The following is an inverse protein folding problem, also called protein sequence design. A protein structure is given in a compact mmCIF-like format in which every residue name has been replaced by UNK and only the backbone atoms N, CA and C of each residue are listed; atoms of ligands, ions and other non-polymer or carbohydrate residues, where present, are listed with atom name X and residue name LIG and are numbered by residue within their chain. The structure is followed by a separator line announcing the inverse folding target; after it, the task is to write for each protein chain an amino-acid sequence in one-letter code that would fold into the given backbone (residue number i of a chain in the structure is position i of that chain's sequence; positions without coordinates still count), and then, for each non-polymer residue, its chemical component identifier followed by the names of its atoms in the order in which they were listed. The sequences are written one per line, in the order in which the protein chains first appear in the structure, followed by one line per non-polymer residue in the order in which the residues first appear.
data_IF_043243632393
#
_entry.id   IF_043243632393
#
_cell.length_a   1.000
_cell.length_b   1.000
_cell.length_c   1.000
_cell.angle_alpha   90.00
_cell.angle_beta   90.00
_cell.angle_gamma   90.00
#
_symmetry.space_group_name_H-M   'P 1'
#
loop_
_entity.id
_entity.type
_entity.pdbx_description
1 polymer ?
#
# COMPACT_ATOMS: atom_id res chain seq x y z
N UNK A 1 -2.67 1.52 5.90
CA UNK A 1 -2.77 1.56 4.20
C UNK A 1 -4.48 1.22 4.63
N UNK A 2 -5.06 0.12 5.97
CA UNK A 2 -6.59 -0.23 6.05
C UNK A 2 -7.10 1.27 6.65
N UNK A 3 -6.37 1.68 6.98
CA UNK A 3 -7.40 2.94 7.23
C UNK A 3 -7.46 4.24 6.40
N UNK A 4 -6.52 3.95 5.51
CA UNK A 4 -6.80 4.87 4.59
C UNK A 4 -7.78 3.87 2.89
N UNK A 5 -8.48 2.69 4.05
CA UNK A 5 -9.45 2.13 2.77
C UNK A 5 -9.13 1.28 1.97
N UNK A 6 -7.83 0.82 2.02
CA UNK A 6 -7.01 -0.02 1.34
C UNK A 6 -7.01 -1.49 1.41
N UNK A 7 -6.84 -2.89 0.78
CA UNK A 7 -6.59 -3.63 1.62
C UNK A 7 -5.43 -4.18 0.95
N UNK A 8 -4.11 -4.42 1.73
CA UNK A 8 -3.17 -5.29 1.38
C UNK A 8 -3.00 -6.06 2.20
N UNK A 9 -2.08 -7.25 1.50
CA UNK A 9 -1.39 -8.32 2.41
C UNK A 9 0.21 -8.23 2.11
N UNK A 10 1.28 -9.27 2.84
CA UNK A 10 2.29 -9.17 3.34
C UNK A 10 2.98 -10.06 2.57
N UNK A 11 3.69 -10.71 2.43
CA UNK A 11 4.29 -12.01 1.61
C UNK A 11 6.18 -12.13 2.16
N UNK A 12 6.88 -13.20 1.76
CA UNK A 12 8.21 -12.97 1.78
C UNK A 12 8.02 -14.11 3.09
N UNK A 13 9.49 -14.78 3.24
CA UNK A 13 9.75 -15.85 4.67
C UNK A 13 9.85 -14.62 5.72
N UNK A 14 10.44 -13.54 5.55
CA UNK A 14 10.69 -12.21 6.17
C UNK A 14 9.12 -11.73 6.72
N UNK A 15 7.91 -12.04 6.38
CA UNK A 15 6.79 -11.26 6.02
C UNK A 15 6.75 -10.01 6.18
N UNK A 16 8.46 -9.57 5.32
CA UNK A 16 8.76 -8.11 5.28
C UNK A 16 8.34 -7.61 3.96
N UNK A 17 7.98 -8.23 3.24
CA UNK A 17 7.46 -7.56 1.73
C UNK A 17 6.18 -7.41 1.74
N UNK A 18 6.06 -6.20 1.21
CA UNK A 18 4.48 -5.25 0.47
C UNK A 18 3.70 -6.24 -0.31
N UNK A 19 2.26 -6.66 -0.10
CA UNK A 19 2.01 -7.62 -1.44
C UNK A 19 0.71 -6.25 -2.24
N UNK A 20 1.08 -6.53 -3.28
CA UNK A 20 0.31 -5.66 -4.37
C UNK A 20 -0.14 -6.22 -5.51
N UNK A 21 -1.13 -7.01 -5.59
CA UNK A 21 -1.99 -7.43 -6.94
C UNK A 21 -3.56 -7.23 -6.95
N UNK A 22 -3.70 -6.14 -7.39
CA UNK A 22 -5.14 -5.60 -7.78
C UNK A 22 -5.84 -6.94 -8.93
N UNK A 23 -7.01 -6.90 -9.15
CA UNK A 23 -7.49 -7.26 -10.38
C UNK A 23 -7.08 -6.63 -11.87
N UNK A 24 -7.81 -7.19 -12.53
CA UNK A 24 -6.76 -6.68 -14.24
C UNK A 24 -7.66 -5.52 -14.51
N UNK A 25 -9.04 -5.19 -13.66
CA UNK A 25 -9.62 -3.98 -14.19
C UNK A 25 -9.32 -3.15 -13.75
N UNK A 26 -8.53 -2.86 -12.83
CA UNK A 26 -7.63 -1.77 -11.85
C UNK A 26 -7.19 -1.33 -13.03
N UNK A 27 -7.54 0.47 -12.88
CA UNK A 27 -7.19 1.63 -14.02
C UNK A 27 -6.36 2.37 -13.61
N UNK A 28 -5.80 3.07 -14.28
CA UNK A 28 -4.98 4.48 -14.18
C UNK A 28 -5.24 4.81 -12.44
N UNK A 29 -6.00 5.63 -12.29
CA UNK A 29 -6.68 6.51 -11.87
C UNK A 29 -6.83 5.42 -9.97
N UNK A 30 -7.20 4.72 -10.23
CA UNK A 30 -7.02 3.37 -8.53
C UNK A 30 -5.73 3.34 -8.59
N UNK A 31 -4.65 3.35 -9.38
CA UNK A 31 -2.63 3.03 -9.01
C UNK A 31 -2.61 4.73 -8.35
N UNK A 32 -3.22 5.82 -9.14
CA UNK A 32 -3.08 6.75 -8.53
C UNK A 32 -3.16 7.00 -6.73
N UNK A 33 -4.69 6.77 -6.69
CA UNK A 33 -4.98 6.87 -5.59
C UNK A 33 -4.16 5.59 -4.73
N UNK A 34 -4.18 4.52 -4.60
CA UNK A 34 -2.97 3.80 -3.78
C UNK A 34 -1.70 4.19 -3.77
N UNK A 35 -0.83 4.70 -4.49
CA UNK A 35 0.10 5.40 -4.55
C UNK A 35 0.16 6.57 -3.28
N UNK A 36 -0.87 7.61 -3.75
CA UNK A 36 -0.70 8.73 -2.93
C UNK A 36 -1.25 8.15 -1.65
N UNK A 37 -1.83 7.04 -1.40
CA UNK A 37 -2.30 7.11 0.27
C UNK A 37 -1.15 6.28 0.81
N UNK A 38 -0.37 5.45 -0.11
CA UNK A 38 0.44 4.74 0.48
C UNK A 38 2.26 5.89 0.75
N UNK A 39 2.95 6.63 0.30
CA UNK A 39 3.21 7.22 0.41
C UNK A 39 3.05 8.29 1.41
N UNK A 40 1.89 8.75 1.82
CA UNK A 40 1.34 9.88 3.02
C UNK A 40 1.31 8.56 4.24
N UNK A 41 1.15 7.17 4.08
CA UNK A 41 1.05 6.25 4.99
C UNK A 41 2.71 6.02 5.75
N UNK A 42 3.52 6.07 4.44
CA UNK A 42 5.24 5.99 4.47
C UNK A 42 6.00 7.26 5.42
N UNK A 43 5.63 8.23 4.82
CA UNK A 43 5.96 9.77 5.30
C UNK A 43 5.85 9.95 6.78
N UNK A 44 4.23 9.49 7.24
CA UNK A 44 4.40 9.37 9.17
C UNK A 44 4.84 8.05 9.88
N UNK A 45 5.11 6.94 9.17
CA UNK A 45 6.03 6.10 9.82
C UNK A 45 7.81 6.30 9.87
N UNK A 46 7.96 7.22 9.05
CA UNK A 46 9.71 7.57 9.02
C UNK A 46 9.73 8.58 10.17
N UNK A 47 8.72 8.98 10.58
CA UNK A 47 8.86 10.29 12.04
C UNK A 47 9.43 9.44 13.47
N UNK A 48 8.77 8.13 13.43
CA UNK A 48 9.10 7.23 14.64
C UNK A 48 9.99 6.78 14.91
N UNK A 49 11.40 7.67 14.64
CA UNK A 49 12.99 6.93 14.98
C UNK A 49 13.01 8.33 16.45
#
# INVERSE_FOLDING_TARGET
MKDEGILLSKLGINYNTLKIRPPMTFTKANVDYLIEKLDKVLDKTQLND
#
